data_IF_384884222186
#
_entry.id   IF_384884222186
#
_cell.length_a   1.000
_cell.length_b   1.000
_cell.length_c   1.000
_cell.angle_alpha   90.00
_cell.angle_beta   90.00
_cell.angle_gamma   90.00
#
_symmetry.space_group_name_H-M   'P 1'
#
loop_
_entity.id
_entity.type
_entity.pdbx_description
1 polymer ?
#
# COMPACT_ATOMS: atom_id res chain seq x y z
N UNK A 1 3.06 3.72 -21.44
CA UNK A 1 3.28 3.09 -20.10
C UNK A 1 4.17 4.20 -19.59
N UNK A 2 3.89 4.33 -18.21
CA UNK A 2 4.48 5.86 -17.73
C UNK A 2 5.37 5.44 -16.55
N UNK A 3 6.59 5.64 -16.25
CA UNK A 3 7.21 5.78 -14.74
C UNK A 3 7.64 6.44 -14.80
N UNK A 4 7.01 7.65 -13.35
CA UNK A 4 7.43 8.45 -12.98
C UNK A 4 8.41 8.44 -11.62
N UNK A 5 9.52 9.07 -11.61
CA UNK A 5 10.46 9.11 -10.17
C UNK A 5 9.48 10.48 -9.79
N UNK A 6 9.66 9.83 -8.01
CA UNK A 6 8.90 10.70 -6.90
C UNK A 6 9.65 11.10 -5.80
N UNK A 7 9.54 11.79 -5.21
CA UNK A 7 10.35 11.64 -3.50
C UNK A 7 10.25 10.60 -3.01
N UNK A 8 11.45 9.78 -2.59
CA UNK A 8 11.35 8.65 -2.42
C UNK A 8 10.82 7.08 -2.61
N UNK A 9 9.98 7.33 -3.75
CA UNK A 9 9.62 6.02 -4.62
C UNK A 9 9.38 6.22 -6.06
N UNK A 10 9.56 5.14 -6.75
CA UNK A 10 9.13 5.09 -7.86
C UNK A 10 7.92 4.51 -8.77
N UNK A 11 7.14 5.30 -9.20
CA UNK A 11 5.46 4.96 -9.66
C UNK A 11 5.62 4.31 -10.67
N UNK A 12 5.29 3.12 -11.36
CA UNK A 12 4.72 2.57 -12.70
C UNK A 12 3.28 2.23 -13.07
N UNK A 13 2.52 2.99 -13.85
CA UNK A 13 1.64 3.14 -14.13
C UNK A 13 1.79 1.82 -14.92
N UNK A 14 0.78 1.26 -15.23
CA UNK A 14 0.49 0.52 -16.52
C UNK A 14 1.13 -0.75 -16.20
N UNK A 15 1.98 -1.11 -15.58
CA UNK A 15 2.73 -2.45 -15.38
C UNK A 15 2.24 -3.66 -15.14
N UNK A 16 2.59 -4.81 -15.51
CA UNK A 16 2.09 -5.94 -14.50
C UNK A 16 1.64 -6.15 -13.17
N UNK A 17 0.60 -5.70 -12.63
CA UNK A 17 -0.40 -6.18 -11.10
C UNK A 17 -0.54 -7.57 -11.45
N UNK A 18 -0.24 -8.16 -10.06
CA UNK A 18 -1.31 -9.79 -9.89
C UNK A 18 -2.63 -9.42 -10.18
N UNK A 19 -3.37 -10.54 -10.80
CA UNK A 19 -4.82 -10.77 -10.89
C UNK A 19 -5.88 -10.59 -9.62
N UNK A 20 -6.38 -9.85 -9.39
CA UNK A 20 -6.77 -9.54 -7.77
C UNK A 20 -6.31 -8.32 -7.05
N UNK A 21 -5.42 -7.68 -7.63
CA UNK A 21 -4.69 -6.68 -7.16
C UNK A 21 -4.89 -5.55 -7.84
N UNK A 22 -4.68 -4.12 -7.60
CA UNK A 22 -4.90 -2.57 -7.88
C UNK A 22 -3.54 -1.87 -7.94
N UNK A 23 -2.44 -2.66 -7.14
CA UNK A 23 -1.38 -1.81 -6.81
C UNK A 23 -0.47 -3.48 -5.72
N UNK A 24 0.39 -2.79 -6.57
CA UNK A 24 1.77 -4.12 -5.49
C UNK A 24 3.21 -2.80 -5.36
N UNK A 25 3.60 -3.09 -4.15
CA UNK A 25 5.10 -2.41 -3.87
C UNK A 25 6.01 -3.58 -3.82
N UNK A 26 7.53 -2.98 -4.80
CA UNK A 26 8.55 -3.88 -4.87
C UNK A 26 9.57 -3.09 -4.61
N UNK A 27 10.15 -2.73 -3.26
CA UNK A 27 11.49 -1.94 -2.30
C UNK A 27 10.50 -0.77 -2.33
N UNK A 28 11.35 0.01 -3.61
CA UNK A 28 10.95 1.51 -3.82
C UNK A 28 10.03 1.75 -5.19
N UNK A 29 9.71 0.34 -5.36
CA UNK A 29 8.93 0.63 -6.68
C UNK A 29 7.47 0.43 -6.39
N UNK A 30 7.01 0.88 -6.90
CA UNK A 30 5.05 1.07 -6.98
C UNK A 30 4.48 1.02 -7.80
N UNK A 31 3.94 -0.63 -8.29
CA UNK A 31 3.66 -0.97 -9.67
C UNK A 31 2.01 -0.60 -9.73
N UNK A 32 0.93 0.63 -10.45
CA UNK A 32 -0.51 -0.02 -10.26
C UNK A 32 -0.99 0.38 -11.87
N UNK A 33 -2.12 -0.73 -11.26
CA UNK A 33 -2.84 -0.87 -13.40
C UNK A 33 -3.52 0.68 -13.23
N UNK A 34 -3.24 0.98 -14.89
CA UNK A 34 -3.40 2.16 -15.43
C UNK A 34 -4.75 2.54 -15.03
N UNK A 35 -5.14 3.57 -14.62
CA UNK A 35 -6.31 4.53 -14.37
C UNK A 35 -6.76 3.97 -12.82
N UNK A 36 -5.97 3.43 -11.96
CA UNK A 36 -6.04 3.13 -11.01
C UNK A 36 -5.26 3.79 -9.47
N UNK A 37 -4.54 4.18 -10.13
CA UNK A 37 -3.76 5.32 -9.44
C UNK A 37 -4.30 6.26 -8.49
N UNK A 38 -5.18 5.81 -7.34
CA UNK A 38 -5.95 6.71 -6.16
C UNK A 38 -5.19 7.00 -5.50
N UNK A 39 -5.67 8.24 -4.93
CA UNK A 39 -5.12 9.02 -3.75
C UNK A 39 -4.76 7.95 -2.57
N UNK A 40 -5.88 7.16 -2.29
CA UNK A 40 -5.64 6.20 -1.57
C UNK A 40 -4.81 4.74 -1.35
N UNK A 41 -4.62 3.86 -3.14
CA UNK A 41 -4.20 3.18 -3.40
C UNK A 41 -2.56 3.83 -3.21
N UNK A 42 -2.01 4.83 -3.45
CA UNK A 42 -0.63 5.39 -3.45
C UNK A 42 -0.26 5.45 -2.13
N UNK A 43 -1.07 5.97 -1.14
CA UNK A 43 -0.87 6.42 0.02
C UNK A 43 -0.37 4.64 0.89
N UNK A 44 -1.41 4.02 0.73
CA UNK A 44 -1.26 2.38 1.16
C UNK A 44 0.06 2.14 0.45
N UNK A 45 0.28 1.65 -0.57
CA UNK A 45 1.42 1.25 -1.46
C UNK A 45 2.90 2.15 -0.44
N UNK A 46 2.65 3.19 -0.17
CA UNK A 46 3.77 3.68 -0.20
C UNK A 46 4.09 3.53 1.69
N UNK A 47 2.68 2.85 2.81
CA UNK A 47 3.71 2.17 3.44
C UNK A 47 4.19 1.18 3.33
N UNK A 48 3.95 0.35 2.61
CA UNK A 48 4.30 -0.97 2.05
C UNK A 48 6.02 -0.07 2.00
N UNK A 49 6.91 0.78 1.38
CA UNK A 49 7.53 1.58 0.76
C UNK A 49 7.91 1.42 2.33
N UNK A 50 7.55 2.03 3.16
CA UNK A 50 8.36 2.65 4.59
C UNK A 50 8.78 0.88 5.10
N UNK A 51 7.71 0.05 5.51
CA UNK A 51 7.80 -1.03 5.67
C UNK A 51 9.16 -1.51 5.56
N UNK A 52 9.38 -1.71 3.90
CA UNK A 52 10.22 -2.42 3.25
C UNK A 52 11.20 -2.06 3.80
N UNK A 53 11.72 -0.85 4.06
CA UNK A 53 12.77 0.22 3.68
C UNK A 53 13.22 -0.09 5.51
N UNK A 54 11.95 -0.42 6.56
CA UNK A 54 12.17 -0.85 7.98
C UNK A 54 12.48 -1.71 8.62
N UNK A 55 12.55 -2.91 7.83
CA UNK A 55 12.70 -4.56 7.68
C UNK A 55 13.35 -4.74 6.87
N UNK A 56 13.98 -4.46 6.21
CA UNK A 56 14.73 -5.21 4.72
C UNK A 56 13.82 -5.84 3.69
N UNK A 57 14.20 -6.78 3.19
CA UNK A 57 13.30 -7.44 2.32
C UNK A 57 12.87 -8.67 2.32
N UNK A 58 13.82 -9.40 3.41
CA UNK A 58 13.77 -10.62 4.24
C UNK A 58 12.67 -10.08 5.86
N UNK A 59 13.21 -9.50 6.07
CA UNK A 59 12.09 -8.99 7.37
C UNK A 59 10.86 -9.01 7.13
N UNK A 60 10.62 -7.82 5.73
CA UNK A 60 9.47 -7.97 5.36
C UNK A 60 8.61 -9.08 5.17
N UNK A 61 9.12 -9.59 4.09
CA UNK A 61 8.73 -11.37 4.02
C UNK A 61 8.46 -12.39 4.33
N UNK A 62 9.44 -12.10 5.79
CA UNK A 62 8.86 -13.04 6.92
C UNK A 62 7.47 -12.94 7.42
N UNK A 63 7.80 -11.32 7.93
CA UNK A 63 6.31 -10.88 8.36
C UNK A 63 5.03 -10.97 7.57
N UNK A 64 5.50 -10.98 6.23
CA UNK A 64 4.32 -11.30 5.55
C UNK A 64 3.77 -12.37 5.15
N UNK A 65 4.23 -13.06 4.94
CA UNK A 65 4.24 -14.31 4.63
C UNK A 65 3.84 -15.75 5.77
N UNK A 66 4.60 -15.09 6.69
CA UNK A 66 4.41 -15.53 7.85
C UNK A 66 2.88 -15.06 9.03
N UNK A 67 2.14 -13.68 8.74
CA UNK A 67 0.79 -13.55 9.17
C UNK A 67 -0.23 -14.60 8.40
N UNK A 68 0.58 -14.39 7.00
CA UNK A 68 -0.82 -15.02 5.90
C UNK A 68 -0.53 -16.42 6.48
N UNK A 69 0.17 -17.59 6.33
CA UNK A 69 0.22 -18.55 6.58
C UNK A 69 -0.54 -18.89 8.42
N UNK A 70 0.06 -18.34 9.28
CA UNK A 70 -0.55 -18.26 10.37
C UNK A 70 -1.96 -18.39 10.67
N UNK A 71 -2.70 -17.07 9.43
CA UNK A 71 -4.06 -16.87 9.36
C UNK A 71 -4.65 -18.41 8.75
N UNK A 72 -4.19 -18.74 7.36
CA UNK A 72 -4.21 -20.13 6.76
C UNK A 72 -4.51 -21.18 7.01
N UNK A 73 -3.33 -21.30 8.47
CA UNK A 73 -3.76 -22.38 9.29
C UNK A 73 -4.70 -22.55 10.49
N UNK A 74 -5.22 -21.56 10.75
CA UNK A 74 -6.35 -21.18 11.68
C UNK A 74 -7.65 -20.95 10.43
N UNK A 75 -7.68 -21.64 9.54
CA UNK A 75 -8.48 -22.40 8.70
C UNK A 75 -9.28 -20.90 8.09
N UNK A 76 -8.71 -19.53 7.82
CA UNK A 76 -9.36 -18.53 6.85
C UNK A 76 -9.41 -18.79 5.89
N UNK A 77 -9.85 -18.50 4.90
CA UNK A 77 -10.28 -18.47 3.17
C UNK A 77 -8.85 -17.10 3.06
N UNK A 78 -8.46 -17.09 1.67
CA UNK A 78 -7.32 -16.41 1.31
C UNK A 78 -7.57 -14.91 1.93
N UNK A 79 -8.99 -14.44 1.42
CA UNK A 79 -9.29 -12.75 1.68
C UNK A 79 -9.62 -12.74 3.25
N UNK A 80 -9.83 -13.67 3.85
CA UNK A 80 -9.71 -13.58 5.27
C UNK A 80 -8.40 -13.68 6.08
N UNK A 81 -7.46 -14.59 5.25
CA UNK A 81 -6.12 -14.20 6.13
C UNK A 81 -6.09 -13.07 5.78
N UNK A 82 -5.62 -12.34 4.41
CA UNK A 82 -5.04 -11.27 4.14
C UNK A 82 -5.70 -9.88 4.91
N UNK A 83 -7.00 -9.88 4.86
CA UNK A 83 -7.66 -8.78 5.45
C UNK A 83 -6.93 -8.96 7.05
N UNK A 84 -6.54 -9.73 7.90
CA UNK A 84 -6.30 -9.75 9.36
C UNK A 84 -4.31 -9.93 9.36
N UNK A 85 -3.87 -9.43 8.21
CA UNK A 85 -2.07 -9.41 8.38
C UNK A 85 -2.14 -7.79 8.64
N UNK A 86 -1.14 -7.74 9.92
CA UNK A 86 -1.18 -6.33 10.54
C UNK A 86 0.03 -5.82 9.43
N UNK A 87 0.44 -6.10 8.82
CA UNK A 87 0.91 -5.36 7.42
C UNK A 87 -0.16 -4.27 6.72
N UNK A 88 -1.03 -5.02 6.19
CA UNK A 88 -2.63 -4.50 5.35
C UNK A 88 -3.08 -3.85 6.19
N UNK A 89 -3.13 -4.02 7.29
CA UNK A 89 -3.82 -3.10 8.27
C UNK A 89 -3.17 -1.95 8.87
N UNK A 90 -2.06 -1.81 9.08
CA UNK A 90 -1.24 -0.94 8.59
C UNK A 90 -1.03 0.06 7.84
N UNK A 91 -0.97 -0.53 6.84
CA UNK A 91 -1.25 0.47 5.62
C UNK A 91 -2.86 0.76 5.27
N UNK A 92 -3.94 0.28 5.30
CA UNK A 92 -4.73 1.08 5.08
C UNK A 92 -5.69 1.83 6.46
N UNK A 93 -5.10 1.57 7.38
CA UNK A 93 -5.43 2.60 8.26
C UNK A 93 -4.41 3.73 8.06
N UNK A 94 -3.31 3.58 7.95
CA UNK A 94 -2.59 4.91 7.54
C UNK A 94 -3.27 5.61 6.24
N UNK A 95 -3.15 4.85 5.03
CA UNK A 95 -3.57 5.73 4.00
C UNK A 95 -5.01 6.24 4.09
N UNK A 96 -6.10 5.59 5.07
CA UNK A 96 -7.76 6.36 5.21
C UNK A 96 -7.24 7.92 6.29
N UNK A 97 -6.33 7.32 7.40
CA UNK A 97 -5.92 8.69 8.32
C UNK A 97 -5.20 9.89 7.55
N UNK A 98 -4.39 9.83 6.39
CA UNK A 98 -3.54 10.48 5.52
C UNK A 98 -4.41 11.14 4.68
N UNK A 99 -5.07 10.46 3.90
CA UNK A 99 -6.30 11.39 3.12
C UNK A 99 -7.55 11.95 4.11
N UNK A 100 -8.11 11.39 5.13
CA UNK A 100 -8.76 12.49 5.88
C UNK A 100 -7.89 13.75 6.31
N UNK A 101 -7.11 13.58 7.02
CA UNK A 101 -5.96 14.95 7.05
C UNK A 101 -5.91 15.97 5.80
N UNK A 102 -5.64 15.33 4.58
CA UNK A 102 -5.04 15.92 3.29
C UNK A 102 -6.58 16.55 2.98
N UNK A 103 -7.90 15.80 3.35
CA UNK A 103 -8.89 16.71 2.69
C UNK A 103 -9.42 17.68 3.76
N UNK A 104 -9.52 17.90 5.24
CA UNK A 104 -9.43 18.83 6.07
C UNK A 104 -7.96 19.76 5.87
N UNK A 105 -7.26 19.84 5.33
CA UNK A 105 -6.38 20.85 5.13
C UNK A 105 -6.53 21.39 3.80
N UNK A 106 -6.82 20.72 2.98
CA UNK A 106 -7.63 21.36 1.36
C UNK A 106 -8.95 22.48 2.18
N UNK A 107 -10.09 22.01 2.80
CA UNK A 107 -10.92 22.60 3.47
C UNK A 107 -10.67 24.17 4.21
N UNK A 108 -9.82 23.80 4.74
CA UNK A 108 -8.89 25.15 6.04
C UNK A 108 -8.42 26.00 5.08
N UNK A 109 -7.73 25.43 3.78
CA UNK A 109 -7.00 26.80 3.04
C UNK A 109 -8.36 27.30 2.29
N UNK A 110 -9.25 26.61 1.13
CA UNK A 110 -10.51 27.26 0.76
C UNK A 110 -11.38 28.28 1.93
N UNK A 111 -11.63 27.82 2.99
CA UNK A 111 -12.13 28.84 3.41
C UNK A 111 -11.49 30.17 4.56
N UNK A 112 -10.37 30.09 4.29
CA UNK A 112 -8.98 31.23 4.44
C UNK A 112 -8.46 32.17 3.05
N UNK A 113 -9.35 31.83 1.95
CA UNK A 113 -9.20 32.51 0.99
C UNK A 113 -10.71 32.86 0.20
#
# INVERSE_FOLDING_TARGET
>A
MRVEQRDGYRLWEGGPVPRGADGITLGSLVIVRTGKATPYLLRHELVHVRQWRRYGAVGFAVRYLGSYLLWRMRRKGHRGAYLRMPMEIEADWVARRQLATAVRDELSQRVAS
#
